data_IF_859017445757
#
_entry.id   IF_859017445757
#
_cell.length_a   1.000
_cell.length_b   1.000
_cell.length_c   1.000
_cell.angle_alpha   90.00
_cell.angle_beta   90.00
_cell.angle_gamma   90.00
#
_symmetry.space_group_name_H-M   'P 1'
#
loop_
_entity.id
_entity.type
_entity.pdbx_description
1 polymer ?
#
# COMPACT_ATOMS: atom_id res chain seq x y z
N UNK A 1 6.00 9.35 9.62
CA UNK A 1 5.21 10.50 10.30
C UNK A 1 4.90 11.60 8.87
N UNK A 2 3.50 12.02 8.64
CA UNK A 2 3.47 12.63 7.94
C UNK A 2 4.39 14.06 7.36
N UNK A 3 4.48 14.62 6.32
CA UNK A 3 5.58 15.56 6.48
C UNK A 3 5.23 16.83 7.19
N UNK A 4 4.00 17.22 6.88
CA UNK A 4 3.93 18.76 7.55
C UNK A 4 3.52 18.49 9.06
N UNK A 5 3.47 17.05 9.72
CA UNK A 5 3.45 17.24 11.04
C UNK A 5 4.43 17.42 11.40
N UNK A 6 5.60 16.64 11.03
CA UNK A 6 7.06 17.01 10.80
C UNK A 6 7.64 18.06 11.12
N UNK A 7 7.74 19.32 10.10
CA UNK A 7 7.35 20.35 9.53
C UNK A 7 7.30 21.95 10.07
N UNK A 8 5.85 21.41 10.34
CA UNK A 8 5.17 22.95 10.71
C UNK A 8 4.38 22.17 11.94
N UNK A 9 4.42 21.14 12.38
CA UNK A 9 3.32 21.18 13.62
C UNK A 9 1.94 20.77 13.58
N UNK A 10 1.48 20.90 11.95
CA UNK A 10 0.40 21.09 11.72
C UNK A 10 -0.54 19.87 11.66
N UNK A 11 -1.52 19.78 12.62
CA UNK A 11 -2.30 18.14 12.86
C UNK A 11 -4.03 18.49 12.61
N UNK A 12 -3.89 17.75 11.60
CA UNK A 12 -5.17 17.64 10.58
C UNK A 12 -5.80 16.00 10.80
N UNK A 13 -7.12 15.58 10.33
CA UNK A 13 -7.31 13.94 10.04
C UNK A 13 -6.11 13.65 9.23
N UNK A 14 -5.94 14.17 8.07
CA UNK A 14 -4.68 14.38 7.04
C UNK A 14 -3.64 13.38 7.44
N UNK A 15 -2.96 13.91 8.53
CA UNK A 15 -1.86 13.23 9.22
C UNK A 15 -2.18 11.80 9.35
N UNK A 16 -3.64 11.27 10.16
CA UNK A 16 -3.51 10.03 10.52
C UNK A 16 -3.77 9.05 9.15
N UNK A 17 -4.68 9.87 7.82
CA UNK A 17 -4.72 9.27 6.78
C UNK A 17 -3.26 9.01 5.83
N UNK A 18 -2.54 9.47 6.01
CA UNK A 18 -0.83 9.05 5.87
C UNK A 18 -0.27 8.48 6.69
N UNK A 19 -0.71 8.09 7.70
CA UNK A 19 -0.05 7.10 8.63
C UNK A 19 -0.98 5.72 8.55
N UNK A 20 -2.10 6.06 8.01
CA UNK A 20 -2.72 5.10 7.46
C UNK A 20 -2.00 4.27 6.13
N UNK A 21 -1.45 5.04 5.10
CA UNK A 21 -1.05 4.93 4.39
C UNK A 21 0.15 4.00 4.33
N UNK A 22 0.96 4.15 5.29
CA UNK A 22 1.98 3.78 5.80
C UNK A 22 2.08 2.50 6.41
N UNK A 23 1.00 2.23 6.97
CA UNK A 23 0.90 0.71 7.69
C UNK A 23 0.47 -0.03 6.38
N UNK A 24 -0.19 0.49 5.71
CA UNK A 24 -0.99 -0.44 4.41
C UNK A 24 0.29 -0.55 3.29
N UNK A 25 0.88 -0.26 3.29
CA UNK A 25 2.57 -0.12 2.61
C UNK A 25 3.22 -1.32 2.96
N UNK A 26 3.28 -1.35 4.93
CA UNK A 26 4.33 -2.06 5.13
C UNK A 26 3.40 -3.30 5.01
N UNK A 27 1.98 -3.51 5.28
CA UNK A 27 1.13 -5.21 5.00
C UNK A 27 1.61 -5.35 3.90
N UNK A 28 1.29 -4.71 2.75
CA UNK A 28 1.17 -5.16 1.45
C UNK A 28 2.87 -5.67 1.06
N UNK A 29 3.85 -5.13 1.34
CA UNK A 29 5.12 -5.55 1.36
C UNK A 29 5.78 -6.59 1.93
N UNK A 30 5.34 -6.81 3.20
CA UNK A 30 5.59 -7.49 4.30
C UNK A 30 7.31 -6.58 5.09
N UNK A 31 7.21 -5.36 4.63
CA UNK A 31 8.98 -5.01 5.17
C UNK A 31 8.03 -3.66 6.17
N UNK A 32 9.45 -3.26 7.12
CA UNK A 32 8.88 -2.56 8.65
C UNK A 32 9.28 -0.91 7.07
N UNK A 33 8.20 0.11 7.89
CA UNK A 33 8.26 1.34 7.38
C UNK A 33 9.04 2.20 7.56
N UNK A 34 10.43 2.02 7.96
CA UNK A 34 11.88 2.38 8.37
C UNK A 34 12.38 1.08 9.00
N UNK A 35 13.66 1.44 7.92
CA UNK A 35 14.24 0.16 8.06
C UNK A 35 15.81 0.92 7.40
N UNK A 36 17.01 0.11 7.83
CA UNK A 36 18.38 0.63 7.74
C UNK A 36 18.87 -0.11 6.45
N UNK A 37 19.55 1.05 5.81
CA UNK A 37 20.63 0.80 4.61
C UNK A 37 21.54 1.79 4.70
N UNK A 38 22.75 0.78 4.39
CA UNK A 38 24.07 1.62 4.83
C UNK A 38 24.20 2.76 5.88
N UNK A 39 23.70 1.63 6.96
CA UNK A 39 23.55 2.56 8.22
C UNK A 39 23.01 4.15 8.15
N UNK A 40 21.88 4.19 7.20
CA UNK A 40 20.98 5.20 7.19
C UNK A 40 19.52 4.89 7.55
N UNK A 41 18.81 5.24 8.58
CA UNK A 41 17.26 4.86 8.27
C UNK A 41 16.44 5.69 6.82
N UNK A 42 16.09 4.57 6.62
CA UNK A 42 15.45 4.90 4.75
C UNK A 42 13.37 4.45 5.58
N UNK A 43 13.24 5.73 4.12
CA UNK A 43 11.50 5.22 4.80
C UNK A 43 10.93 4.48 3.69
N UNK A 44 10.11 3.20 3.83
CA UNK A 44 10.33 2.27 2.86
C UNK A 44 8.98 3.39 1.66
N UNK A 45 8.37 4.35 2.45
CA UNK A 45 7.67 4.91 1.30
C UNK A 45 8.25 5.89 0.26
N UNK A 46 9.42 5.99 0.77
CA UNK A 46 10.28 7.03 -0.06
C UNK A 46 11.04 6.20 -1.57
N UNK A 47 11.03 5.09 -1.39
CA UNK A 47 11.64 3.77 -1.62
C UNK A 47 10.82 3.72 -3.40
N UNK A 48 9.18 3.39 -2.24
CA UNK A 48 8.56 2.69 -3.21
C UNK A 48 7.45 4.26 -3.98
N UNK A 49 6.89 4.87 -3.68
CA UNK A 49 6.65 5.78 -4.52
C UNK A 49 7.31 6.22 -5.86
N UNK A 50 8.08 6.23 -5.74
CA UNK A 50 8.88 6.68 -7.17
C UNK A 50 9.05 5.53 -8.14
N UNK A 51 8.95 4.42 -8.02
CA UNK A 51 8.81 3.33 -8.60
C UNK A 51 7.36 2.66 -9.42
N UNK A 52 6.39 3.49 -8.65
CA UNK A 52 5.01 3.27 -9.14
C UNK A 52 4.21 4.40 -10.29
N UNK A 53 5.16 5.73 -10.03
CA UNK A 53 4.81 6.89 -10.40
C UNK A 53 5.73 6.93 -12.48
N UNK A 54 6.28 5.69 -12.23
CA UNK A 54 6.97 5.44 -13.71
C UNK A 54 8.67 6.37 -13.56
N UNK A 55 8.22 7.06 -12.87
CA UNK A 55 9.90 7.64 -12.80
C UNK A 55 11.29 6.57 -12.77
N UNK A 56 11.22 5.81 -11.66
CA UNK A 56 12.36 5.00 -11.64
C UNK A 56 12.38 3.23 -12.16
N UNK A 57 13.09 2.85 -12.68
CA UNK A 57 13.41 1.47 -13.68
C UNK A 57 13.75 0.47 -13.03
N UNK A 58 13.61 0.65 -11.01
CA UNK A 58 15.00 -0.24 -10.36
C UNK A 58 13.42 -1.36 -9.99
N UNK A 59 12.49 -1.40 -9.56
CA UNK A 59 11.46 -2.73 -8.94
C UNK A 59 9.99 -2.89 -10.04
N UNK A 60 10.17 -3.85 -10.21
CA UNK A 60 8.69 -4.38 -10.81
C UNK A 60 8.30 -4.03 -9.16
N UNK A 61 7.09 -3.54 -9.64
CA UNK A 61 5.87 -3.72 -9.01
C UNK A 61 5.45 -5.15 -7.89
N UNK A 62 5.77 -6.33 -8.85
CA UNK A 62 5.65 -7.49 -7.79
C UNK A 62 6.59 -7.99 -7.03
N UNK A 63 8.01 -7.12 -7.24
CA UNK A 63 8.91 -7.25 -5.99
C UNK A 63 8.91 -6.96 -4.68
N UNK A 64 8.11 -5.78 -4.81
CA UNK A 64 7.58 -4.93 -4.38
C UNK A 64 6.26 -5.98 -2.72
N UNK A 65 5.80 -6.40 -3.75
CA UNK A 65 4.56 -7.34 -2.92
C UNK A 65 4.93 -8.24 -1.70
N UNK A 66 4.83 -8.69 -0.98
CA UNK A 66 5.35 -9.56 -0.11
C UNK A 66 4.74 -10.98 -0.53
N UNK A 67 5.85 -11.68 -1.12
CA UNK A 67 6.19 -12.89 -1.68
C UNK A 67 5.00 -14.03 -1.11
N UNK A 68 4.43 -13.99 0.34
CA UNK A 68 4.22 -14.80 0.95
C UNK A 68 2.40 -14.45 0.80
N UNK A 69 2.29 -13.47 0.43
CA UNK A 69 0.59 -13.11 -0.53
C UNK A 69 0.58 -14.29 -1.46
N UNK A 70 1.80 -15.29 -2.24
CA UNK A 70 1.45 -16.35 -3.30
C UNK A 70 1.31 -17.43 -2.14
N UNK A 71 -0.22 -18.05 -1.74
CA UNK A 71 -0.12 -18.93 -0.40
C UNK A 71 -0.57 -20.17 -1.48
N UNK A 72 0.20 -21.22 -1.42
CA UNK A 72 -0.85 -22.98 -1.75
C UNK A 72 -1.52 -23.18 -0.89
N UNK A 73 -2.59 -23.81 -1.53
CA UNK A 73 -3.70 -24.11 -0.20
C UNK A 73 -3.31 -25.56 0.00
N UNK A 74 -4.12 -26.41 0.92
CA UNK A 74 -3.78 -27.69 0.93
C UNK A 74 -4.19 -28.81 0.03
N UNK A 75 -4.54 -28.26 -1.01
CA UNK A 75 -4.84 -29.21 -2.43
C UNK A 75 -3.53 -28.88 -3.33
N UNK A 76 -2.54 -27.83 -3.05
CA UNK A 76 -1.48 -27.65 -3.82
C UNK A 76 -1.85 -26.75 -5.08
N UNK A 77 -2.72 -26.03 -4.99
CA UNK A 77 -3.10 -25.19 -6.03
C UNK A 77 -2.60 -23.57 -5.29
N UNK A 78 -2.03 -23.06 -6.22
CA UNK A 78 -1.46 -21.15 -5.94
C UNK A 78 -2.45 -20.31 -5.82
N UNK A 79 -2.88 -19.74 -4.51
CA UNK A 79 -3.85 -18.31 -4.69
C UNK A 79 -3.04 -17.35 -4.56
N UNK A 80 -3.16 -16.86 -6.10
CA UNK A 80 -2.39 -15.64 -6.22
C UNK A 80 -3.23 -14.40 -5.70
N UNK A 81 -2.70 -13.49 -5.12
CA UNK A 81 -3.29 -12.05 -4.34
C UNK A 81 -2.53 -10.80 -4.59
N UNK A 82 -1.50 -11.31 -6.22
CA UNK A 82 -0.83 -10.09 -6.12
C UNK A 82 -2.17 -8.91 -7.25
N UNK A 83 -3.03 -8.95 -7.56
CA UNK A 83 -3.95 -8.40 -8.14
C UNK A 83 -4.71 -6.98 -6.85
N UNK A 84 -5.09 -7.77 -5.82
CA UNK A 84 -5.72 -7.49 -4.95
C UNK A 84 -4.33 -6.23 -3.42
N UNK A 85 -3.05 -7.16 -3.89
CA UNK A 85 -1.87 -6.54 -3.11
C UNK A 85 -1.49 -5.33 -4.18
N UNK A 86 -1.90 -5.19 -5.27
CA UNK A 86 -1.85 -4.03 -6.04
C UNK A 86 -2.52 -3.01 -6.24
N UNK A 87 -3.96 -3.02 -6.18
CA UNK A 87 -4.73 -1.83 -5.72
C UNK A 87 -4.90 -2.05 -4.34
N UNK A 88 -4.55 -2.55 -3.29
CA UNK A 88 -4.03 -1.59 -2.27
C UNK A 88 -3.21 -0.91 -1.96
N UNK A 89 -2.07 -1.18 -2.87
CA UNK A 89 -1.19 0.01 -3.48
C UNK A 89 -0.81 0.93 -3.55
N UNK A 90 -1.85 1.05 -4.79
CA UNK A 90 -2.38 2.21 -5.03
C UNK A 90 -2.95 2.91 -4.19
N UNK A 91 -4.01 2.47 -3.49
CA UNK A 91 -4.76 3.02 -2.18
C UNK A 91 -3.84 3.37 -0.84
N UNK A 92 -2.57 3.06 -0.62
CA UNK A 92 -1.80 3.60 -0.13
C UNK A 92 -1.33 4.81 -0.28
N UNK A 93 -0.51 4.54 -1.87
CA UNK A 93 0.14 5.59 -2.31
C UNK A 93 -0.86 7.15 -2.47
N UNK A 94 -2.42 6.75 -2.94
CA UNK A 94 -2.74 7.95 -2.08
C UNK A 94 -3.54 8.80 -1.38
N UNK A 95 -3.01 7.90 0.34
CA UNK A 95 -3.22 7.89 0.98
C UNK A 95 -1.47 8.68 1.31
N UNK A 96 -0.79 8.32 1.26
CA UNK A 96 0.70 8.79 0.77
C UNK A 96 1.35 10.42 0.12
N UNK A 97 0.06 10.96 -0.49
CA UNK A 97 0.52 12.31 -1.51
C UNK A 97 1.07 12.92 -0.56
N UNK A 98 2.03 13.95 -0.62
CA UNK A 98 2.63 14.66 -0.26
C UNK A 98 1.90 16.19 0.67
N UNK A 99 1.39 16.32 -0.23
CA UNK A 99 0.55 17.80 -0.28
C UNK A 99 -1.21 16.82 0.32
N UNK A 100 -1.63 17.51 1.70
CA UNK A 100 -2.12 16.87 2.53
C UNK A 100 -3.81 17.01 1.84
N UNK A 101 -3.91 18.51 0.83
CA UNK A 101 -5.34 18.55 -0.08
C UNK A 101 -5.24 17.51 -1.31
N UNK A 102 -4.41 16.53 -1.31
CA UNK A 102 -4.20 15.54 -2.52
C UNK A 102 -4.51 14.14 -2.10
N UNK A 103 -3.96 13.97 -0.67
CA UNK A 103 -4.49 12.74 0.04
C UNK A 103 -5.99 12.08 0.37
N UNK A 104 -6.70 11.25 0.28
CA UNK A 104 -7.62 10.89 0.29
C UNK A 104 -8.19 11.44 1.49
N UNK A 105 -9.60 11.27 1.89
CA UNK A 105 -10.29 11.46 3.57
C UNK A 105 -10.40 9.94 3.86
N UNK A 106 -10.96 9.98 4.97
CA UNK A 106 -11.00 8.52 5.62
C UNK A 106 -12.19 7.95 5.08
N UNK A 107 -12.82 8.24 4.84
CA UNK A 107 -14.54 8.38 4.35
C UNK A 107 -14.28 7.74 3.01
N UNK A 108 -13.30 8.83 2.11
CA UNK A 108 -13.05 7.52 0.82
C UNK A 108 -12.47 6.36 0.88
N UNK A 109 -11.07 6.50 1.78
CA UNK A 109 -10.36 5.55 2.10
C UNK A 109 -10.92 4.28 2.29
N UNK A 110 -12.47 4.11 3.28
CA UNK A 110 -13.18 3.43 3.48
C UNK A 110 -13.98 2.88 2.42
N UNK A 111 -14.56 3.80 1.19
CA UNK A 111 -14.97 3.66 0.39
C UNK A 111 -14.41 3.03 -0.83
N UNK A 112 -13.31 3.23 -0.87
CA UNK A 112 -12.22 2.31 -1.94
C UNK A 112 -11.55 1.04 -1.37
N UNK A 113 -11.59 1.33 -0.13
CA UNK A 113 -11.45 -0.68 0.47
C UNK A 113 -12.71 -1.15 0.57
N UNK A 114 -14.35 -1.46 0.55
CA UNK A 114 -14.76 -1.68 0.39
C UNK A 114 -15.63 -2.41 -1.59
N UNK A 115 -15.30 -1.50 -1.83
CA UNK A 115 -15.25 -1.47 -3.50
C UNK A 115 -14.09 -2.53 -3.81
N UNK A 116 -12.85 -2.68 -3.38
CA UNK A 116 -11.71 -3.64 -3.30
C UNK A 116 -12.22 -4.77 -2.84
N UNK A 117 -13.11 -4.81 -1.96
CA UNK A 117 -13.28 -6.29 -1.06
C UNK A 117 -14.75 -6.61 -1.96
N UNK A 118 -15.74 -6.03 -2.34
CA UNK A 118 -16.81 -6.47 -2.99
C UNK A 118 -16.11 -7.55 -4.35
N UNK A 119 -15.23 -6.17 -5.19
CA UNK A 119 -14.63 -6.98 -6.33
C UNK A 119 -13.90 -8.05 -5.98
N UNK A 120 -13.39 -8.26 -4.98
CA UNK A 120 -12.64 -9.89 -4.53
C UNK A 120 -13.95 -10.82 -4.34
N UNK A 121 -15.00 -10.70 -3.45
CA UNK A 121 -16.15 -11.71 -3.29
C UNK A 121 -16.47 -12.29 -4.64
N UNK A 122 -17.03 -11.06 -5.43
CA UNK A 122 -17.37 -11.26 -7.11
C UNK A 122 -16.67 -12.24 -8.22
N UNK A 123 -15.87 -11.80 -7.97
CA UNK A 123 -14.53 -12.83 -8.44
C UNK A 123 -14.32 -14.25 -8.09
N UNK A 124 -14.13 -14.70 -6.45
CA UNK A 124 -14.23 -15.62 -5.98
C UNK A 124 -15.59 -16.44 -6.16
N UNK A 125 -16.50 -15.98 -6.44
CA UNK A 125 -18.10 -16.70 -6.56
C UNK A 125 -18.33 -17.18 -8.18
N UNK A 126 -17.62 -16.50 -9.11
CA UNK A 126 -17.24 -17.16 -10.32
C UNK A 126 -16.35 -18.08 -10.92
N UNK A 127 -15.44 -18.58 -9.76
CA UNK A 127 -14.44 -19.69 -9.73
C UNK A 127 -15.39 -20.96 -9.41
N UNK A 128 -15.91 -20.97 -8.92
CA UNK A 128 -16.59 -22.29 -8.19
C UNK A 128 -17.97 -22.80 -9.29
N UNK A 129 -17.86 -22.43 -10.64
CA UNK A 129 -19.29 -23.17 -11.36
C UNK A 129 -18.19 -23.68 -12.58
#
# INVERSE_FOLDING_TARGET
MAPEYIQTGTMTPKVDVYAFGVVLLELITGREAVFLSDDQEVLLSETVIPGIDGTDVGAEVNDLIDSRLRVKNRLGYIIDHTELALRLLKLSVACLAREPTNRLSMAEVVSALMKIQQDVNYSQSFSVE
#
